data_IF_199038378495
#
_entry.id   IF_199038378495
#
_cell.length_a   1.000
_cell.length_b   1.000
_cell.length_c   1.000
_cell.angle_alpha   90.00
_cell.angle_beta   90.00
_cell.angle_gamma   90.00
#
_symmetry.space_group_name_H-M   'P 1'
#
loop_
_entity.id
_entity.type
_entity.pdbx_description
1 polymer ?
#
# COMPACT_ATOMS: atom_id res chain seq x y z
N UNK A 1 18.15 -33.67 25.82
CA UNK A 1 16.98 -34.68 24.98
C UNK A 1 17.41 -36.37 25.07
N UNK A 2 16.77 -37.22 25.99
CA UNK A 2 17.29 -38.56 26.80
C UNK A 2 17.35 -39.65 25.08
N UNK A 3 18.17 -40.31 25.21
CA UNK A 3 18.37 -40.88 23.80
C UNK A 3 17.16 -41.74 22.68
N UNK A 4 16.07 -42.00 23.25
CA UNK A 4 14.90 -42.38 22.79
C UNK A 4 14.33 -41.22 21.91
N UNK A 5 13.88 -39.73 22.38
CA UNK A 5 13.39 -38.39 21.80
C UNK A 5 14.46 -38.00 20.77
N UNK A 6 15.58 -38.23 21.29
CA UNK A 6 16.51 -38.02 20.23
C UNK A 6 16.87 -39.00 18.76
N UNK A 7 16.85 -39.85 19.42
CA UNK A 7 16.48 -41.01 17.85
C UNK A 7 15.07 -40.93 17.10
N UNK A 8 14.14 -40.62 17.79
CA UNK A 8 12.66 -40.70 16.82
C UNK A 8 13.32 -39.00 16.07
N UNK A 9 13.76 -38.03 16.56
CA UNK A 9 14.02 -36.45 16.35
C UNK A 9 14.38 -36.93 14.44
N UNK A 10 15.22 -37.79 14.68
CA UNK A 10 16.33 -37.63 13.54
C UNK A 10 15.41 -38.71 12.70
N UNK A 11 14.84 -40.01 12.91
CA UNK A 11 14.06 -40.85 11.84
C UNK A 11 13.26 -40.37 11.64
N UNK A 12 12.31 -39.55 12.52
CA UNK A 12 10.82 -39.59 12.38
C UNK A 12 10.42 -38.98 10.52
N UNK A 13 10.91 -38.26 10.37
CA UNK A 13 10.72 -37.36 9.05
C UNK A 13 11.18 -38.47 7.44
N UNK A 14 12.23 -39.35 7.43
CA UNK A 14 12.55 -40.20 6.87
C UNK A 14 11.42 -41.59 7.09
N UNK A 15 11.13 -41.88 8.05
CA UNK A 15 10.16 -42.65 8.05
C UNK A 15 8.99 -42.44 7.47
N UNK A 16 8.69 -40.95 7.84
CA UNK A 16 7.05 -40.47 7.23
C UNK A 16 7.08 -40.83 5.65
N UNK A 17 8.10 -40.19 4.91
CA UNK A 17 8.33 -40.01 3.83
C UNK A 17 8.43 -41.46 2.80
N UNK A 18 8.99 -42.42 3.82
CA UNK A 18 8.98 -43.57 3.51
C UNK A 18 7.91 -44.63 3.19
N UNK A 19 7.17 -44.35 4.46
CA UNK A 19 5.81 -44.69 4.36
C UNK A 19 4.92 -44.07 3.58
N UNK A 20 4.91 -42.69 3.09
CA UNK A 20 4.34 -42.27 1.94
C UNK A 20 4.27 -42.32 0.40
N UNK A 21 5.63 -42.72 0.20
CA UNK A 21 6.10 -43.77 -1.01
C UNK A 21 5.49 -44.97 -0.94
N UNK A 22 5.23 -45.68 0.21
CA UNK A 22 4.65 -46.89 0.17
C UNK A 22 3.23 -46.96 0.34
N UNK A 23 2.51 -45.90 0.45
CA UNK A 23 0.88 -45.73 0.33
C UNK A 23 0.53 -44.98 -0.63
N UNK A 24 1.66 -45.19 -1.58
CA UNK A 24 0.91 -44.13 -2.61
C UNK A 24 1.03 -45.54 -3.31
N UNK A 25 2.02 -46.48 -3.41
CA UNK A 25 1.53 -47.75 -4.23
C UNK A 25 0.71 -48.34 -3.93
N UNK A 26 0.34 -48.98 -2.87
CA UNK A 26 -0.73 -49.88 -2.23
C UNK A 26 -2.48 -48.98 -1.65
N UNK A 27 -2.52 -48.02 -1.87
CA UNK A 27 -3.43 -46.79 -1.67
C UNK A 27 -4.00 -46.39 -0.14
N UNK A 28 -3.05 -47.66 0.66
CA UNK A 28 -2.89 -47.34 2.43
C UNK A 28 -2.33 -46.09 2.98
N UNK A 29 -3.18 -45.54 3.72
CA UNK A 29 -2.41 -43.90 3.93
C UNK A 29 -2.64 -44.29 5.91
N UNK A 30 -2.82 -45.44 6.12
CA UNK A 30 -3.28 -45.81 7.71
C UNK A 30 -1.57 -45.34 8.44
N UNK A 31 -0.55 -45.90 8.05
CA UNK A 31 0.80 -46.04 8.57
C UNK A 31 1.10 -44.55 8.22
N UNK A 32 1.26 -43.42 7.36
CA UNK A 32 1.59 -42.61 7.51
C UNK A 32 0.94 -41.45 8.15
N UNK A 33 -0.05 -41.38 8.68
CA UNK A 33 -1.26 -40.83 9.19
C UNK A 33 -0.94 -41.05 10.68
N UNK A 34 -0.66 -42.83 10.91
CA UNK A 34 0.10 -42.54 12.12
C UNK A 34 1.31 -42.29 12.89
N UNK A 35 2.02 -42.41 11.95
CA UNK A 35 3.71 -41.78 11.87
C UNK A 35 3.08 -39.78 12.14
N UNK A 36 2.35 -39.36 11.17
CA UNK A 36 2.10 -38.10 11.19
C UNK A 36 1.47 -38.32 12.81
N UNK A 37 1.19 -38.47 13.50
CA UNK A 37 -0.18 -38.47 14.96
C UNK A 37 1.21 -38.20 15.93
N UNK A 38 2.19 -39.20 15.44
CA UNK A 38 3.47 -39.10 16.76
C UNK A 38 4.39 -38.32 16.35
N UNK A 39 4.75 -37.73 15.40
CA UNK A 39 5.44 -36.68 14.66
C UNK A 39 4.71 -35.35 15.73
N UNK A 40 3.43 -35.11 15.52
CA UNK A 40 2.47 -34.17 16.20
C UNK A 40 2.61 -34.17 17.87
N UNK A 41 2.37 -35.28 19.04
CA UNK A 41 2.78 -35.34 19.41
C UNK A 41 3.88 -35.18 20.23
N UNK A 42 5.11 -35.38 19.56
CA UNK A 42 6.45 -35.15 19.92
C UNK A 42 6.76 -33.38 19.42
N UNK A 43 6.19 -32.50 18.78
CA UNK A 43 5.86 -31.48 18.79
C UNK A 43 5.59 -30.86 19.72
N UNK A 44 3.85 -31.13 20.31
CA UNK A 44 3.49 -30.68 21.47
C UNK A 44 4.02 -31.21 22.67
N UNK A 45 4.79 -32.12 22.82
CA UNK A 45 5.71 -32.66 24.52
C UNK A 45 6.86 -31.59 24.19
N UNK A 46 7.89 -31.55 23.82
CA UNK A 46 8.56 -30.78 23.47
C UNK A 46 9.14 -29.49 22.51
N UNK A 47 7.74 -28.69 21.95
CA UNK A 47 8.05 -27.42 21.46
C UNK A 47 6.57 -26.82 21.42
N UNK A 48 6.27 -26.98 23.21
CA UNK A 48 4.60 -26.32 23.51
C UNK A 48 4.72 -24.79 23.81
N UNK A 49 6.03 -23.88 23.60
CA UNK A 49 6.14 -22.55 24.20
C UNK A 49 6.30 -22.19 22.62
N UNK A 50 6.81 -22.65 21.49
CA UNK A 50 6.78 -22.28 20.26
C UNK A 50 5.85 -22.65 19.15
N UNK A 51 5.28 -23.40 19.35
CA UNK A 51 3.97 -24.20 18.80
C UNK A 51 2.83 -23.52 18.73
N UNK A 52 2.69 -22.75 17.23
CA UNK A 52 1.02 -21.81 17.39
C UNK A 52 0.32 -22.45 17.90
N UNK A 53 -0.87 -22.53 18.19
CA UNK A 53 -2.50 -23.12 18.66
C UNK A 53 -2.75 -23.29 17.20
N UNK A 54 -3.84 -24.39 17.62
CA UNK A 54 -4.83 -25.52 16.64
C UNK A 54 -5.83 -24.25 15.46
N UNK A 55 -5.82 -23.13 16.25
CA UNK A 55 -6.39 -22.01 16.05
C UNK A 55 -5.97 -21.12 14.66
N UNK A 56 -4.80 -20.60 15.10
CA UNK A 56 -3.79 -20.05 14.24
C UNK A 56 -3.90 -20.79 13.00
N UNK A 57 -3.14 -22.05 13.38
CA UNK A 57 -2.96 -22.63 11.84
C UNK A 57 -3.74 -22.46 10.94
N UNK A 58 -5.02 -23.05 10.96
CA UNK A 58 -6.39 -22.74 11.02
C UNK A 58 -6.80 -21.95 10.17
N UNK A 59 -6.54 -20.43 10.93
CA UNK A 59 -6.84 -19.40 10.64
C UNK A 59 -5.42 -18.98 9.37
N UNK A 60 -4.47 -19.44 9.38
CA UNK A 60 -3.27 -19.15 8.05
C UNK A 60 -3.84 -19.93 6.91
N UNK A 61 -4.01 -21.18 7.39
CA UNK A 61 -4.80 -21.98 6.03
C UNK A 61 -5.75 -21.36 5.72
N UNK A 62 -7.21 -20.84 6.13
CA UNK A 62 -7.81 -19.91 5.51
C UNK A 62 -7.29 -18.86 4.87
N UNK A 63 -6.47 -18.15 5.13
CA UNK A 63 -5.70 -16.53 4.53
C UNK A 63 -5.35 -16.89 3.84
N UNK A 64 -4.48 -18.02 3.75
CA UNK A 64 -3.36 -18.32 1.84
C UNK A 64 -4.64 -18.80 1.25
N UNK A 65 -5.48 -19.63 1.58
CA UNK A 65 -6.85 -20.25 0.70
C UNK A 65 -7.50 -18.90 0.15
N UNK A 66 -8.20 -17.88 0.70
CA UNK A 66 -8.71 -17.44 0.20
C UNK A 66 -7.54 -16.12 -0.32
N UNK A 67 -6.42 -15.82 0.26
CA UNK A 67 -5.86 -15.09 -0.32
C UNK A 67 -6.49 -13.57 -1.37
N UNK A 68 -7.06 -12.83 -0.39
CA UNK A 68 -7.39 -11.66 -0.19
C UNK A 68 -7.22 -10.41 -0.80
N UNK A 69 -5.74 -10.36 -0.58
CA UNK A 69 -4.97 -8.73 -1.00
C UNK A 69 -4.85 -8.89 -2.88
N UNK A 70 -4.49 -10.70 -3.54
CA UNK A 70 -4.46 -10.55 -4.62
C UNK A 70 -6.00 -10.32 -5.37
N UNK A 71 -7.18 -10.98 -4.89
CA UNK A 71 -8.26 -10.99 -4.67
C UNK A 71 -8.69 -9.82 -5.18
N UNK A 72 -8.75 -8.80 -4.20
CA UNK A 72 -8.63 -7.44 -4.13
C UNK A 72 -8.36 -6.59 -5.12
N UNK A 73 -7.14 -6.54 -5.49
CA UNK A 73 -6.92 -6.06 -6.79
C UNK A 73 -7.54 -6.08 -7.59
N UNK A 74 -7.50 -6.88 -7.99
CA UNK A 74 -8.31 -7.35 -9.39
C UNK A 74 -10.00 -7.10 -9.32
N UNK A 75 -10.38 -6.89 -8.00
CA UNK A 75 -11.74 -6.23 -8.05
C UNK A 75 -11.70 -4.50 -7.79
N UNK A 76 -10.93 -4.40 -7.45
CA UNK A 76 -10.29 -2.81 -7.35
C UNK A 76 -10.25 -2.13 -8.39
N UNK A 77 -9.29 -2.52 -9.28
CA UNK A 77 -9.25 -2.91 -10.89
C UNK A 77 -10.44 -2.18 -11.66
N UNK A 78 -11.54 -3.79 -11.48
CA UNK A 78 -12.68 -3.50 -12.21
C UNK A 78 -13.63 -2.46 -11.96
N UNK A 79 -13.99 -2.62 -10.61
CA UNK A 79 -14.66 -1.50 -9.70
C UNK A 79 -14.02 -0.04 -10.24
N UNK A 80 -13.01 0.29 -9.85
CA UNK A 80 -12.60 1.78 -10.04
C UNK A 80 -12.60 2.13 -11.15
N UNK A 81 -12.13 1.23 -12.12
CA UNK A 81 -12.42 1.55 -13.63
C UNK A 81 -13.83 1.58 -13.95
N UNK A 82 -14.82 1.00 -13.95
CA UNK A 82 -15.89 1.16 -14.15
C UNK A 82 -16.88 2.13 -13.13
N UNK A 83 -16.34 2.56 -12.08
CA UNK A 83 -16.78 3.73 -11.80
C UNK A 83 -16.38 5.10 -12.31
N UNK A 84 -14.61 5.20 -12.67
CA UNK A 84 -14.71 5.87 -13.07
C UNK A 84 -15.18 6.29 -14.80
N UNK A 85 -15.50 5.43 -15.81
CA UNK A 85 -16.42 5.16 -16.40
C UNK A 85 -17.93 6.06 -16.47
N UNK A 86 -17.95 5.52 -15.29
CA UNK A 86 -19.70 5.48 -14.82
C UNK A 86 -19.68 7.27 -14.63
N UNK A 87 -18.74 8.05 -14.36
CA UNK A 87 -18.59 9.15 -13.50
C UNK A 87 -18.85 10.22 -14.70
N UNK A 88 -17.33 9.54 -15.61
CA UNK A 88 -17.29 10.13 -17.18
C UNK A 88 -18.99 10.39 -17.94
N UNK A 89 -19.47 9.57 -17.45
CA UNK A 89 -20.84 9.11 -18.18
C UNK A 89 -21.42 10.28 -17.49
N UNK A 90 -21.82 10.24 -16.33
CA UNK A 90 -22.35 11.38 -15.47
C UNK A 90 -22.39 12.83 -15.69
N UNK A 91 -21.01 13.58 -15.71
CA UNK A 91 -20.56 14.61 -16.54
C UNK A 91 -21.25 15.01 -17.61
N UNK A 92 -21.26 13.90 -18.55
CA UNK A 92 -21.89 14.40 -20.35
C UNK A 92 -23.18 14.14 -20.21
N UNK A 93 -23.96 12.96 -19.71
CA UNK A 93 -25.24 13.15 -19.74
C UNK A 93 -25.33 12.25 -18.41
N UNK A 94 -26.18 13.55 -17.31
CA UNK A 94 -26.77 13.09 -16.22
C UNK A 94 -27.91 11.83 -16.17
N UNK A 95 -28.33 11.00 -15.47
CA UNK A 95 -29.82 10.43 -15.46
C UNK A 95 -29.64 9.49 -14.00
N UNK A 96 -30.96 8.53 -13.79
CA UNK A 96 -30.93 7.74 -12.75
C UNK A 96 -30.11 6.75 -12.71
N UNK A 97 -30.11 6.03 -14.35
CA UNK A 97 -29.55 4.67 -14.20
C UNK A 97 -27.94 4.89 -13.62
N UNK A 98 -27.56 6.01 -14.10
CA UNK A 98 -25.75 6.29 -14.44
C UNK A 98 -25.73 6.30 -12.55
N UNK A 99 -26.53 7.59 -11.94
CA UNK A 99 -26.54 7.61 -10.53
C UNK A 99 -26.51 6.43 -9.78
N UNK A 100 -27.41 5.63 -10.23
CA UNK A 100 -27.41 4.54 -9.58
C UNK A 100 -26.74 3.64 -9.53
N UNK A 101 -25.89 3.38 -10.62
CA UNK A 101 -24.88 2.86 -11.35
C UNK A 101 -23.11 2.75 -10.08
N UNK A 102 -23.06 3.99 -10.43
CA UNK A 102 -22.25 4.95 -9.22
C UNK A 102 -22.25 4.63 -7.85
N UNK A 103 -23.71 5.01 -7.06
CA UNK A 103 -23.84 4.80 -5.79
C UNK A 103 -23.37 3.14 -5.43
N UNK A 104 -23.60 2.23 -7.01
CA UNK A 104 -23.26 0.91 -6.16
C UNK A 104 -21.96 0.62 -6.50
N UNK A 105 -21.41 0.96 -7.19
CA UNK A 105 -19.86 0.60 -7.32
C UNK A 105 -18.97 1.71 -6.10
N UNK A 106 -19.86 2.42 -5.49
CA UNK A 106 -18.96 3.09 -4.31
C UNK A 106 -19.50 2.29 -3.05
N UNK A 107 -20.67 2.15 -2.52
CA UNK A 107 -20.87 0.51 -2.30
C UNK A 107 -19.91 -0.65 -1.72
N UNK A 108 -19.73 -0.72 -3.38
CA UNK A 108 -19.08 -2.15 -3.54
C UNK A 108 -17.41 -2.33 -2.76
N UNK A 109 -16.60 -0.62 -3.16
CA UNK A 109 -15.65 -0.01 -2.35
C UNK A 109 -15.60 -0.10 -1.64
N UNK A 110 -16.95 0.46 -1.11
CA UNK A 110 -16.62 0.55 0.73
C UNK A 110 -16.47 -1.20 1.21
N UNK A 111 -17.32 -2.12 0.46
CA UNK A 111 -17.01 -3.41 1.05
C UNK A 111 -15.85 -4.10 0.56
N UNK A 112 -15.31 -3.49 -0.27
CA UNK A 112 -13.68 -3.87 -0.13
C UNK A 112 -12.93 -3.51 0.74
N UNK A 113 -13.18 -2.03 1.09
CA UNK A 113 -12.19 -1.56 2.41
C UNK A 113 -12.42 -2.15 3.50
N UNK A 114 -13.36 -2.91 4.00
CA UNK A 114 -13.83 -4.03 4.94
C UNK A 114 -13.20 -4.85 4.85
N UNK A 115 -13.38 -5.94 3.80
CA UNK A 115 -12.42 -6.46 3.46
C UNK A 115 -10.84 -6.86 3.54
N UNK A 116 -10.24 -5.27 3.42
CA UNK A 116 -8.86 -5.06 3.65
C UNK A 116 -8.91 -5.37 4.79
N UNK A 117 -9.55 -4.63 5.68
CA UNK A 117 -9.38 -4.24 6.71
C UNK A 117 -9.19 -5.59 7.68
N UNK A 118 -10.63 -6.78 7.55
CA UNK A 118 -10.24 -7.66 7.73
C UNK A 118 -9.15 -8.45 7.62
N UNK A 119 -8.95 -8.84 6.12
CA UNK A 119 -7.49 -8.68 5.62
C UNK A 119 -5.82 -8.39 6.36
N UNK A 120 -5.95 -7.62 7.09
CA UNK A 120 -5.29 -7.44 7.69
C UNK A 120 -5.12 -6.98 9.29
N UNK A 121 -6.05 -7.59 10.24
CA UNK A 121 -6.69 -7.93 11.20
C UNK A 121 -6.46 -9.70 11.15
N UNK A 122 -6.61 -9.63 10.46
CA UNK A 122 -6.29 -11.76 10.12
C UNK A 122 -5.01 -12.21 10.21
N UNK A 123 -3.95 -10.74 9.64
CA UNK A 123 -2.77 -11.26 9.44
C UNK A 123 -2.10 -10.64 10.86
N UNK A 124 -2.43 -9.93 11.21
CA UNK A 124 -1.94 -9.37 12.84
C UNK A 124 -2.39 -10.93 14.07
N UNK A 125 -3.60 -11.14 13.76
CA UNK A 125 -3.59 -12.80 14.51
C UNK A 125 -3.01 -13.41 14.08
N UNK A 126 -2.58 -13.74 13.08
CA UNK A 126 -2.24 -15.11 12.90
C UNK A 126 -0.57 -14.45 13.49
N UNK A 127 -0.11 -13.59 12.77
CA UNK A 127 1.36 -13.63 13.18
C UNK A 127 1.89 -13.36 14.53
N UNK A 128 1.11 -12.80 15.05
CA UNK A 128 0.87 -11.80 16.42
C UNK A 128 1.78 -10.75 16.57
N UNK A 129 2.40 -9.72 15.46
CA UNK A 129 2.79 -8.64 15.13
C UNK A 129 2.06 -7.84 14.65
N UNK A 130 1.73 -6.61 14.34
CA UNK A 130 1.08 -5.40 13.28
C UNK A 130 1.58 -5.53 12.28
N UNK A 131 0.55 -5.96 11.27
CA UNK A 131 0.57 -6.34 10.06
C UNK A 131 1.42 -4.98 8.78
N UNK A 132 2.65 -4.15 9.06
CA UNK A 132 3.49 -3.45 8.85
C UNK A 132 5.29 -3.77 9.18
N UNK A 133 5.73 -4.93 9.22
CA UNK A 133 6.89 -4.59 9.90
C UNK A 133 7.83 -5.21 8.64
N UNK A 134 7.29 -6.00 7.52
CA UNK A 134 8.08 -6.33 6.28
C UNK A 134 7.85 -5.20 5.08
N UNK A 135 8.68 -5.66 4.16
CA UNK A 135 7.79 -4.33 2.56
C UNK A 135 6.68 -5.04 2.05
N UNK A 136 5.99 -6.61 1.95
CA UNK A 136 4.52 -6.74 1.74
C UNK A 136 3.66 -6.29 2.65
N UNK A 137 4.06 -6.31 3.84
CA UNK A 137 2.67 -5.47 4.40
C UNK A 137 2.66 -4.13 4.65
N UNK A 138 3.92 -3.70 4.68
CA UNK A 138 4.22 -1.81 4.66
C UNK A 138 3.20 -1.37 3.51
N UNK A 139 3.23 -2.29 1.71
CA UNK A 139 2.80 -2.05 0.54
C UNK A 139 0.89 -2.19 0.86
N UNK A 140 0.48 -3.22 1.48
CA UNK A 140 -1.14 -3.32 1.76
C UNK A 140 -1.24 -2.61 3.04
N UNK A 141 -0.82 -1.93 3.48
CA UNK A 141 -1.64 -1.11 4.44
C UNK A 141 -1.24 0.09 4.18
N UNK A 142 -0.04 0.51 3.14
CA UNK A 142 0.03 1.82 2.01
C UNK A 142 -1.65 1.87 1.33
N UNK A 143 -1.90 0.64 1.12
CA UNK A 143 -3.03 0.43 0.33
C UNK A 143 -4.27 0.83 0.77
N UNK A 144 -4.20 0.25 1.89
CA UNK A 144 -5.38 0.26 2.73
C UNK A 144 -5.62 1.89 3.57
N UNK A 145 -4.77 2.39 3.93
CA UNK A 145 -4.44 3.67 4.20
C UNK A 145 -4.86 4.80 3.63
N UNK A 146 -4.27 4.39 1.96
CA UNK A 146 -5.10 5.07 0.58
C UNK A 146 -6.42 4.99 0.19
N UNK A 147 -7.17 4.10 0.69
CA UNK A 147 -8.45 3.96 0.45
C UNK A 147 -9.20 4.39 1.87
N UNK A 148 -8.59 4.19 2.96
CA UNK A 148 -9.24 4.99 4.11
C UNK A 148 -9.37 6.38 4.18
N UNK A 149 -8.19 7.21 3.57
CA UNK A 149 -8.12 8.76 3.29
C UNK A 149 -9.16 8.77 2.07
N UNK A 150 -8.94 7.97 0.98
CA UNK A 150 -9.74 8.62 -0.26
C UNK A 150 -11.17 7.99 0.06
N UNK A 151 -11.64 7.53 1.11
CA UNK A 151 -12.95 7.12 1.50
C UNK A 151 -13.36 8.74 2.31
N UNK A 152 -12.62 8.70 3.55
CA UNK A 152 -12.72 9.97 4.37
C UNK A 152 -13.49 11.22 3.60
N UNK A 153 -12.11 11.48 3.28
CA UNK A 153 -12.02 13.06 2.09
C UNK A 153 -12.91 12.82 0.87
N UNK A 154 -13.00 11.88 0.79
CA UNK A 154 -14.24 11.62 -1.07
C UNK A 154 -15.43 11.55 -0.42
N UNK A 155 -16.08 11.87 0.59
CA UNK A 155 -17.53 11.34 1.25
C UNK A 155 -18.53 11.99 0.00
N UNK A 156 -18.30 13.08 -0.60
CA UNK A 156 -18.74 14.04 -1.32
C UNK A 156 -18.36 14.08 -2.70
N UNK A 157 -17.19 13.28 -2.77
CA UNK A 157 -16.81 13.20 -4.13
C UNK A 157 -16.61 12.06 -4.50
N UNK A 158 -17.49 11.45 -5.36
CA UNK A 158 -17.65 10.59 -6.52
C UNK A 158 -16.11 9.91 -6.99
N UNK A 159 -15.81 10.94 -7.94
CA UNK A 159 -14.43 10.89 -8.63
C UNK A 159 -13.19 10.83 -7.43
N UNK A 160 -12.82 11.26 -6.49
CA UNK A 160 -11.83 11.09 -5.37
C UNK A 160 -12.11 9.53 -5.02
N UNK A 161 -13.54 9.16 -5.35
CA UNK A 161 -13.80 7.67 -4.36
C UNK A 161 -13.02 6.62 -5.65
N UNK A 162 -13.58 6.77 -7.19
CA UNK A 162 -12.99 6.23 -8.21
C UNK A 162 -11.33 6.24 -8.20
N UNK A 163 -11.15 7.45 -8.33
CA UNK A 163 -9.07 7.56 -8.62
C UNK A 163 -8.49 6.41 -7.43
N UNK A 164 -9.17 6.93 -5.62
CA UNK A 164 -9.05 6.31 -4.65
C UNK A 164 -9.03 4.71 -5.21
N UNK A 165 -9.63 4.26 -5.93
CA UNK A 165 -9.88 2.44 -5.70
C UNK A 165 -8.86 2.39 -7.02
N UNK A 166 -8.66 3.06 -8.04
CA UNK A 166 -7.81 2.65 -9.16
C UNK A 166 -6.22 2.88 -8.68
N UNK A 167 -5.95 3.77 -7.65
CA UNK A 167 -4.68 3.65 -7.08
C UNK A 167 -4.60 2.24 -6.34
N UNK A 168 -5.22 2.41 -5.43
CA UNK A 168 -4.92 0.95 -4.21
C UNK A 168 -4.93 -0.48 -4.75
N UNK A 169 -5.76 -0.22 -6.24
CA UNK A 169 -5.86 -1.90 -7.29
C UNK A 169 -4.40 -1.36 -7.64
N UNK A 170 -3.45 -0.45 -8.17
CA UNK A 170 -1.99 -0.39 -8.44
C UNK A 170 -1.30 -0.47 -7.50
N UNK A 171 -1.19 -0.26 -5.71
CA UNK A 171 -0.31 -0.27 -4.91
C UNK A 171 -0.64 -2.37 -4.61
N UNK A 172 -1.87 -2.89 -4.83
CA UNK A 172 -2.00 -3.97 -4.30
C UNK A 172 -1.12 -5.01 -5.53
N UNK A 173 -1.68 -4.36 -7.14
CA UNK A 173 -0.80 -5.01 -8.35
C UNK A 173 0.94 -4.62 -7.69
N UNK A 174 1.44 -4.20 -7.51
CA UNK A 174 2.52 -4.04 -7.17
C UNK A 174 3.11 -5.09 -5.53
N UNK A 175 2.36 -5.37 -4.71
CA UNK A 175 2.46 -5.71 -3.92
C UNK A 175 2.05 -7.81 -3.86
N UNK A 176 1.50 -7.75 -5.03
CA UNK A 176 1.39 -9.23 -5.76
C UNK A 176 2.61 -9.36 -6.61
N UNK A 177 3.87 -8.55 -6.98
CA UNK A 177 4.60 -8.69 -7.69
C UNK A 177 5.60 -9.32 -6.90
N UNK A 178 6.33 -10.55 -8.04
CA UNK A 178 7.55 -11.81 -6.91
C UNK A 178 8.62 -11.33 -6.66
N UNK A 179 8.66 -9.65 -6.14
CA UNK A 179 9.69 -8.96 -5.75
C UNK A 179 9.39 -9.00 -4.19
N UNK A 180 8.09 -9.36 -3.20
CA UNK A 180 7.80 -9.34 -2.22
C UNK A 180 7.33 -10.68 -2.02
N UNK A 181 7.93 -11.25 -0.52
CA UNK A 181 6.99 -12.37 -0.72
C UNK A 181 5.78 -11.85 0.74
N UNK A 182 4.65 -12.82 0.22
CA UNK A 182 3.63 -12.49 0.94
C UNK A 182 3.47 -13.60 2.27
N UNK A 183 4.85 -14.28 2.27
CA UNK A 183 4.47 -15.13 3.52
C UNK A 183 4.65 -14.49 4.87
N UNK A 184 3.79 -15.15 6.07
CA UNK A 184 4.11 -14.75 7.21
C UNK A 184 5.13 -14.91 7.92
N UNK A 185 6.26 -14.10 8.13
CA UNK A 185 7.44 -14.71 8.68
C UNK A 185 7.60 -14.48 10.13
N UNK A 186 8.47 -14.88 10.88
CA UNK A 186 8.63 -14.39 12.24
C UNK A 186 8.93 -12.93 12.73
N UNK A 187 9.32 -12.42 13.53
CA UNK A 187 9.80 -10.72 13.62
C UNK A 187 11.01 -10.99 14.12
N UNK A 188 11.96 -10.12 13.22
CA UNK A 188 13.35 -9.97 13.66
C UNK A 188 13.30 -9.44 14.71
N UNK A 189 14.22 -9.62 15.81
CA UNK A 189 14.64 -9.15 17.42
C UNK A 189 14.53 -7.54 17.51
N UNK A 190 15.31 -7.24 16.40
CA UNK A 190 15.50 -5.31 16.56
C UNK A 190 14.47 -4.55 16.28
N UNK A 191 13.39 -5.20 15.39
CA UNK A 191 11.89 -4.98 15.19
C UNK A 191 10.86 -4.96 16.07
N UNK A 192 11.13 -5.92 17.23
CA UNK A 192 10.40 -6.43 18.28
C UNK A 192 10.34 -5.10 19.46
N UNK A 193 10.04 -3.78 19.31
CA UNK A 193 9.69 -2.59 19.67
C UNK A 193 8.70 -2.12 19.38
N UNK A 194 8.05 -1.57 21.04
CA UNK A 194 6.86 -0.47 20.82
C UNK A 194 7.01 0.79 19.98
N UNK A 195 8.04 1.00 20.13
CA UNK A 195 8.20 2.61 19.23
C UNK A 195 7.93 1.95 18.14
N UNK A 196 8.86 1.29 17.71
CA UNK A 196 8.96 0.61 15.98
C UNK A 196 7.51 0.61 15.58
N UNK A 197 7.04 0.04 16.30
CA UNK A 197 5.28 -0.55 16.03
C UNK A 197 4.42 0.92 16.04
N UNK A 198 4.54 1.82 16.39
CA UNK A 198 3.78 2.99 16.70
C UNK A 198 4.72 4.00 15.35
N UNK A 199 5.85 4.07 15.36
CA UNK A 199 6.42 5.20 14.47
C UNK A 199 6.36 4.65 13.25
N UNK A 200 6.24 3.25 12.64
CA UNK A 200 6.07 2.76 11.24
C UNK A 200 4.54 2.96 10.67
N UNK A 201 3.73 2.56 11.63
CA UNK A 201 2.15 2.70 11.44
C UNK A 201 1.78 4.42 10.90
N UNK A 202 2.76 5.51 11.69
CA UNK A 202 1.99 6.45 11.37
C UNK A 202 2.95 6.91 9.91
N UNK A 203 4.04 6.69 9.64
CA UNK A 203 4.96 7.12 8.64
C UNK A 203 4.58 6.12 7.27
N UNK A 204 4.15 5.16 7.31
CA UNK A 204 3.42 4.34 6.09
C UNK A 204 2.16 4.78 6.28
N UNK A 205 1.10 4.87 6.99
CA UNK A 205 -0.15 5.24 6.82
C UNK A 205 -0.18 6.69 6.08
N UNK A 206 1.07 7.61 6.69
CA UNK A 206 1.09 9.22 6.02
C UNK A 206 1.49 9.11 4.51
N UNK A 207 1.52 7.92 3.77
CA UNK A 207 1.78 7.77 1.93
C UNK A 207 0.51 7.43 1.48
N UNK A 208 -0.44 7.10 2.61
CA UNK A 208 -1.55 6.91 2.19
C UNK A 208 -2.35 8.26 1.23
N UNK A 209 -2.43 9.34 2.54
CA UNK A 209 -2.59 10.68 1.81
C UNK A 209 -1.82 11.20 0.83
N UNK A 210 -0.80 10.80 0.62
CA UNK A 210 0.59 11.51 -0.27
C UNK A 210 0.21 10.59 -1.48
N UNK A 211 -0.38 9.73 -1.46
CA UNK A 211 -0.60 8.66 -3.00
C UNK A 211 -1.79 9.15 -3.30
N UNK A 212 -2.89 9.50 -2.29
CA UNK A 212 -4.31 10.02 -2.82
C UNK A 212 -4.12 11.50 -3.53
N UNK A 213 -3.20 12.21 -3.19
CA UNK A 213 -2.80 13.76 -3.53
C UNK A 213 -2.17 13.63 -5.16
N UNK A 214 -1.58 12.23 -5.15
CA UNK A 214 -0.98 12.12 -6.60
C UNK A 214 -1.79 11.58 -7.50
N UNK A 215 -2.10 10.80 -7.28
CA UNK A 215 -3.83 10.05 -8.00
C UNK A 215 -4.57 11.15 -8.29
N UNK A 216 -5.14 12.24 -7.44
CA UNK A 216 -6.34 13.19 -7.60
C UNK A 216 -5.38 14.24 -8.55
N UNK A 217 -4.03 14.57 -8.46
CA UNK A 217 -3.50 15.45 -9.31
C UNK A 217 -3.55 14.81 -10.92
N UNK A 218 -3.48 13.54 -10.66
CA UNK A 218 -3.49 13.02 -12.31
C UNK A 218 -5.04 13.05 -13.16
N UNK A 219 -5.68 12.82 -12.26
CA UNK A 219 -6.65 13.05 -12.53
C UNK A 219 -7.70 14.63 -12.92
N UNK A 220 -6.94 15.49 -11.77
CA UNK A 220 -7.13 16.60 -12.22
C UNK A 220 -6.54 17.15 -13.56
N UNK A 221 -5.37 16.74 -14.25
CA UNK A 221 -4.74 16.83 -15.43
C UNK A 221 -5.37 16.23 -16.21
N UNK A 222 -6.19 15.18 -16.31
CA UNK A 222 -7.00 14.66 -17.37
C UNK A 222 -7.70 15.08 -17.37
N UNK A 223 -8.56 15.74 -16.49
CA UNK A 223 -9.78 16.76 -16.13
C UNK A 223 -9.60 17.89 -17.24
N UNK A 224 -8.30 18.59 -16.80
CA UNK A 224 -8.08 19.90 -17.85
C UNK A 224 -8.31 19.65 -19.50
N UNK A 225 -7.70 17.99 -19.79
CA UNK A 225 -7.45 17.66 -21.30
C UNK A 225 -8.63 17.54 -21.82
N UNK A 226 -9.76 17.05 -20.72
CA UNK A 226 -11.08 17.02 -21.15
C UNK A 226 -12.33 18.16 -21.65
N UNK A 227 -11.63 19.48 -20.75
CA UNK A 227 -12.26 20.72 -20.93
C UNK A 227 -12.36 21.52 -22.16
N UNK A 228 -13.51 21.33 -22.09
CA UNK A 228 -14.17 22.29 -23.90
C UNK A 228 -15.00 23.26 -23.24
N UNK A 229 -15.79 24.02 -24.45
CA UNK A 229 -16.84 25.42 -24.09
C UNK A 229 -17.88 25.02 -23.53
N UNK A 230 -18.85 23.49 -23.96
CA UNK A 230 -20.06 23.13 -23.40
C UNK A 230 -19.79 22.55 -22.16
N UNK A 231 -18.58 22.11 -21.36
CA UNK A 231 -18.82 21.06 -20.14
C UNK A 231 -17.62 22.07 -19.11
N UNK A 232 -17.02 23.36 -19.78
CA UNK A 232 -16.13 23.57 -18.48
C UNK A 232 -16.63 24.07 -17.27
N UNK A 233 -17.96 24.77 -17.29
CA UNK A 233 -18.91 25.04 -15.75
C UNK A 233 -18.51 23.47 -14.73
N UNK A 234 -18.87 22.40 -15.22
CA UNK A 234 -18.94 21.31 -14.79
C UNK A 234 -17.42 20.81 -14.23
N UNK A 235 -16.70 21.08 -15.16
CA UNK A 235 -14.93 21.20 -14.96
C UNK A 235 -14.16 21.33 -13.77
N UNK A 236 -14.72 22.65 -14.27
CA UNK A 236 -13.92 23.86 -13.59
C UNK A 236 -14.51 23.43 -11.64
N UNK A 237 -15.89 23.12 -11.47
CA UNK A 237 -15.97 22.74 -10.27
C UNK A 237 -15.82 21.21 -9.95
N UNK A 238 -15.27 20.48 -10.81
CA UNK A 238 -14.72 18.88 -10.67
C UNK A 238 -13.16 19.46 -9.97
N UNK A 239 -12.52 19.94 -11.50
CA UNK A 239 -11.03 20.79 -10.83
C UNK A 239 -10.54 21.14 -9.38
N UNK A 240 -11.63 22.23 -8.90
CA UNK A 240 -11.64 22.90 -8.12
C UNK A 240 -11.68 21.98 -6.92
N UNK A 241 -12.84 20.56 -6.42
CA UNK A 241 -13.11 20.29 -5.30
C UNK A 241 -11.66 19.15 -5.52
N UNK A 242 -11.17 18.81 -6.72
CA UNK A 242 -10.26 17.94 -6.12
C UNK A 242 -8.55 18.46 -6.35
N UNK A 243 -8.61 19.09 -6.35
CA UNK A 243 -7.52 19.89 -6.05
C UNK A 243 -7.47 20.74 -4.11
N UNK A 244 -8.79 21.08 -3.67
CA UNK A 244 -9.29 21.21 -3.03
C UNK A 244 -8.84 19.57 -1.55
N UNK A 245 -9.23 18.62 -2.18
CA UNK A 245 -9.17 16.93 -1.67
C UNK A 245 -7.20 17.05 -1.72
N UNK A 246 -6.64 17.02 -2.61
CA UNK A 246 -5.53 17.14 -2.84
C UNK A 246 -4.67 17.63 -1.65
N UNK A 247 -4.86 19.34 -1.81
CA UNK A 247 -4.56 19.89 -0.92
C UNK A 247 -4.34 19.77 0.75
N UNK A 248 -5.82 18.99 1.03
CA UNK A 248 -5.98 18.25 2.64
C UNK A 248 -5.44 17.34 2.59
N UNK A 249 -5.43 15.74 1.50
CA UNK A 249 -4.14 14.84 1.69
C UNK A 249 -3.09 15.21 2.12
N UNK A 250 -2.54 15.98 1.26
CA UNK A 250 -1.04 16.74 1.63
C UNK A 250 -0.55 17.15 2.95
N UNK A 251 -1.84 18.21 3.24
CA UNK A 251 -1.33 18.51 4.49
C UNK A 251 -1.47 17.43 5.59
N UNK A 252 -2.64 16.95 5.32
CA UNK A 252 -2.73 15.09 6.31
C UNK A 252 -1.22 14.81 6.36
N UNK A 253 -0.88 14.57 5.52
CA UNK A 253 0.09 13.35 4.96
C UNK A 253 1.54 13.78 5.59
N UNK A 254 1.42 15.34 5.61
CA UNK A 254 2.86 16.05 5.97
C UNK A 254 2.54 15.82 7.42
N UNK A 255 1.43 16.27 7.94
CA UNK A 255 1.57 16.04 9.41
C UNK A 255 1.92 14.87 9.81
N UNK A 256 1.32 13.87 9.66
CA UNK A 256 1.85 12.79 9.91
C UNK A 256 3.13 12.19 9.80
N UNK A 257 3.48 12.55 8.68
CA UNK A 257 5.08 12.06 8.43
C UNK A 257 5.81 12.62 9.11
N UNK A 258 5.86 14.20 9.48
CA UNK A 258 6.57 14.93 10.43
C UNK A 258 6.55 14.39 12.15
N UNK A 259 5.37 13.86 12.60
CA UNK A 259 4.78 13.51 13.65
C UNK A 259 5.65 11.91 13.91
N UNK A 260 5.85 11.48 12.47
CA UNK A 260 6.07 9.78 12.29
C UNK A 260 7.76 9.64 12.31
N UNK A 261 8.32 10.99 11.52
CA UNK A 261 9.79 10.87 11.97
C UNK A 261 10.30 11.10 13.13
N UNK A 262 9.91 11.83 13.98
CA UNK A 262 9.79 12.64 15.55
C UNK A 262 9.77 11.54 16.42
N UNK A 263 8.61 10.61 15.81
CA UNK A 263 8.51 9.01 17.17
C UNK A 263 9.49 8.33 16.51
N UNK A 264 9.87 8.20 14.99
CA UNK A 264 11.12 7.26 14.55
C UNK A 264 12.59 7.71 15.53
N UNK A 265 13.01 8.78 15.70
CA UNK A 265 13.78 9.71 16.59
C UNK A 265 13.91 8.71 17.88
N UNK A 266 12.71 8.62 18.84
CA UNK A 266 12.73 7.93 19.85
C UNK A 266 13.02 6.51 19.97
N UNK A 267 12.69 5.76 18.67
CA UNK A 267 12.97 4.26 18.79
C UNK A 267 14.33 4.65 18.27
N UNK A 268 15.08 5.33 17.27
CA UNK A 268 16.29 5.22 17.17
C UNK A 268 17.48 5.45 18.03
N UNK A 269 16.55 5.93 19.45
CA UNK A 269 16.96 6.29 20.18
C UNK A 269 17.34 5.19 21.72
N UNK A 270 16.52 4.31 21.70
CA UNK A 270 16.02 3.28 21.86
C UNK A 270 16.85 2.04 21.47
N UNK A 271 17.46 1.66 20.38
CA UNK A 271 18.01 0.50 19.52
C UNK A 271 19.57 1.00 18.94
N UNK A 272 19.75 2.15 19.12
CA UNK A 272 21.05 2.64 18.55
C UNK A 272 21.66 4.02 19.64
N UNK A 273 21.09 4.41 20.53
CA UNK A 273 21.43 5.45 20.87
C UNK A 273 22.10 6.59 21.03
N UNK A 274 21.11 6.83 19.92
CA UNK A 274 20.85 8.06 19.00
C UNK A 274 19.52 9.13 18.60
N UNK A 275 18.92 9.76 18.54
CA UNK A 275 17.75 10.46 18.35
C UNK A 275 18.09 10.33 16.35
N UNK A 276 19.24 10.85 15.93
CA UNK A 276 19.36 11.18 14.75
C UNK A 276 20.58 10.40 13.97
N UNK A 277 20.62 10.00 12.72
CA UNK A 277 22.06 9.97 12.16
C UNK A 277 22.34 9.78 10.76
N UNK A 278 21.43 10.65 10.31
CA UNK A 278 21.80 10.85 8.61
C UNK A 278 21.42 9.98 7.95
N UNK A 279 20.75 8.86 8.43
CA UNK A 279 20.40 7.46 7.53
C UNK A 279 19.93 7.74 6.58
N UNK A 280 20.05 6.79 5.46
CA UNK A 280 19.30 7.09 3.89
C UNK A 280 18.27 7.84 3.95
N UNK A 281 17.30 6.81 4.84
CA UNK A 281 16.06 6.82 5.45
C UNK A 281 15.36 7.78 5.99
N UNK A 282 16.21 8.55 7.32
CA UNK A 282 16.13 9.79 7.81
C UNK A 282 15.70 10.37 7.03
N UNK A 283 17.14 10.90 6.14
CA UNK A 283 17.41 12.04 5.54
C UNK A 283 16.36 12.17 4.50
N UNK A 284 16.02 11.04 3.68
CA UNK A 284 15.14 11.24 2.64
C UNK A 284 13.34 11.44 3.20
N UNK A 285 12.99 10.90 4.65
CA UNK A 285 11.72 11.26 5.15
C UNK A 285 12.03 12.81 5.66
N UNK A 286 12.78 13.39 5.85
CA UNK A 286 13.20 14.49 5.97
C UNK A 286 13.03 15.54 4.35
N UNK A 287 14.02 14.90 3.52
CA UNK A 287 13.50 15.95 2.11
C UNK A 287 11.92 15.55 1.65
N UNK A 288 11.13 14.89 1.93
CA UNK A 288 9.64 14.56 1.74
C UNK A 288 9.00 15.33 2.36
N UNK A 289 9.50 15.42 3.50
CA UNK A 289 9.14 16.51 4.70
C UNK A 289 8.95 18.61 3.85
N UNK A 290 10.33 18.45 3.19
CA UNK A 290 10.74 19.67 2.94
C UNK A 290 9.82 20.11 1.75
N UNK A 291 10.22 19.14 0.79
CA UNK A 291 9.12 19.00 -0.54
C UNK A 291 8.12 19.18 -0.40
N UNK A 292 7.21 18.51 0.44
CA UNK A 292 5.67 18.61 0.36
C UNK A 292 5.33 20.39 1.31
N UNK A 293 6.37 20.54 2.43
CA UNK A 293 5.70 21.56 2.70
C UNK A 293 6.00 22.22 1.56
N UNK A 294 7.19 23.06 0.93
CA UNK A 294 6.95 23.61 -0.22
C UNK A 294 5.58 23.80 -1.25
N UNK A 295 5.62 22.50 -1.73
CA UNK A 295 4.10 22.19 -2.12
C UNK A 295 2.82 22.76 -1.78
N UNK A 296 2.90 22.37 -0.66
CA UNK A 296 1.51 22.96 0.38
C UNK A 296 1.22 24.82 0.61
N UNK A 297 2.68 25.31 0.35
CA UNK A 297 2.89 26.92 0.34
C UNK A 297 2.99 27.29 -0.64
N UNK A 298 2.65 26.68 -1.88
CA UNK A 298 3.16 27.71 -2.88
C UNK A 298 2.12 28.01 -3.66
N UNK A 299 0.66 27.87 -2.69
CA UNK A 299 -0.17 29.33 -3.18
C UNK A 299 -0.30 30.70 -2.30
N UNK A 300 0.86 30.65 -1.90
CA UNK A 300 1.11 31.83 -0.89
C UNK A 300 2.50 32.79 -2.10
N UNK A 301 3.13 31.93 -2.78
CA UNK A 301 3.49 32.81 -4.00
C UNK A 301 2.67 33.10 -5.44
N UNK A 302 2.39 34.22 -5.90
CA UNK A 302 2.08 34.61 -6.64
C UNK A 302 1.69 33.72 -7.95
N UNK A 303 3.47 33.82 -8.57
CA UNK A 303 3.49 32.88 -9.97
C UNK A 303 3.21 31.62 -9.51
N UNK A 304 3.15 30.70 -8.44
CA UNK A 304 2.64 29.10 -8.52
C UNK A 304 1.47 29.23 -7.82
N UNK A 305 0.30 29.85 -7.82
CA UNK A 305 -1.18 29.81 -7.01
C UNK A 305 -1.91 29.09 -8.52
N UNK A 306 -1.38 28.94 -9.52
CA UNK A 306 -2.14 28.25 -10.64
C UNK A 306 -2.75 26.69 -9.94
N UNK A 307 -3.92 26.36 -10.42
CA UNK A 307 -4.24 24.88 -10.27
C UNK A 307 -3.80 23.96 -10.55
N UNK A 308 -3.13 24.22 -12.03
CA UNK A 308 -1.85 23.20 -12.78
C UNK A 308 -0.88 23.07 -12.14
N UNK A 309 0.01 23.97 -11.96
CA UNK A 309 1.29 23.80 -11.22
C UNK A 309 0.90 23.38 -9.74
N UNK A 310 0.28 23.27 -9.17
CA UNK A 310 -0.28 22.59 -8.16
C UNK A 310 0.18 21.32 -8.03
N UNK A 311 -1.26 20.80 -9.11
CA UNK A 311 -1.39 19.56 -9.55
C UNK A 311 0.11 18.93 -9.99
N UNK A 312 0.82 19.17 -10.94
CA UNK A 312 2.01 18.70 -11.15
C UNK A 312 2.69 18.88 -10.13
N UNK A 313 3.15 19.40 -9.26
CA UNK A 313 4.08 19.74 -8.22
C UNK A 313 3.68 19.05 -7.32
N UNK A 314 2.41 18.29 -7.07
CA UNK A 314 1.87 17.28 -6.02
C UNK A 314 2.15 16.06 -6.49
N UNK A 315 2.39 15.75 -7.68
CA UNK A 315 2.44 14.50 -8.47
C UNK A 315 3.96 13.87 -9.06
N UNK A 316 4.63 15.24 -9.00
CA UNK A 316 6.41 15.33 -8.73
C UNK A 316 6.57 14.84 -7.32
N UNK A 317 6.40 15.57 -6.39
CA UNK A 317 6.62 15.51 -4.67
C UNK A 317 6.44 14.34 -4.71
N UNK A 318 5.37 12.91 -5.26
CA UNK A 318 5.56 11.61 -4.48
C UNK A 318 6.84 11.11 -4.97
N UNK A 319 7.44 11.43 -6.12
CA UNK A 319 8.91 10.79 -6.56
C UNK A 319 9.77 10.98 -4.78
N UNK A 320 9.72 11.64 -4.30
CA UNK A 320 10.44 11.56 -2.77
C UNK A 320 10.04 10.68 -2.17
N UNK A 321 8.76 10.59 -2.18
CA UNK A 321 8.00 9.15 -1.11
C UNK A 321 8.81 7.89 -1.42
N UNK A 322 8.55 7.52 -3.23
CA UNK A 322 9.02 6.15 -3.88
C UNK A 322 10.21 6.28 -3.59
N UNK A 323 11.38 7.57 -3.36
CA UNK A 323 12.91 7.03 -3.30
C UNK A 323 12.68 6.71 -1.69
N UNK A 324 11.89 7.68 -0.63
CA UNK A 324 12.18 7.46 0.73
C UNK A 324 11.96 5.68 0.80
N UNK A 325 10.53 5.02 -0.01
CA UNK A 325 9.79 3.79 0.22
C UNK A 325 11.11 2.29 -0.23
N UNK A 326 11.62 2.73 -1.83
CA UNK A 326 11.75 2.15 -2.97
C UNK A 326 13.00 2.21 -3.06
N UNK A 327 13.72 3.67 -3.04
CA UNK A 327 15.03 3.88 -3.77
C UNK A 327 15.85 3.49 -2.43
N UNK A 328 15.38 3.79 -0.93
CA UNK A 328 16.47 3.75 -0.02
C UNK A 328 16.43 2.58 0.38
N UNK A 329 15.43 1.44 0.34
CA UNK A 329 15.59 0.02 0.27
C UNK A 329 16.22 -1.06 -0.65
N UNK A 330 16.40 -0.63 -1.84
CA UNK A 330 17.11 -0.82 -2.50
C UNK A 330 18.41 -0.83 -3.71
N UNK A 331 18.80 0.75 -3.18
CA UNK A 331 19.49 1.33 -3.89
C UNK A 331 20.61 1.79 -2.95
N UNK A 332 20.47 2.20 -1.61
CA UNK A 332 21.42 2.96 -0.59
C UNK A 332 21.23 1.78 0.36
N UNK A 333 22.11 2.50 0.97
CA UNK A 333 22.82 0.76 2.34
C UNK A 333 22.82 2.09 3.40
N UNK A 334 22.34 1.70 4.55
CA UNK A 334 21.91 2.29 5.83
C UNK A 334 21.56 1.48 7.20
N UNK A 335 21.59 1.69 8.32
CA UNK A 335 20.73 1.13 9.48
C UNK A 335 19.44 0.50 9.21
N UNK A 336 18.45 0.93 8.35
CA UNK A 336 16.74 0.81 7.70
C UNK A 336 17.01 -0.05 6.72
N UNK A 337 17.96 0.03 5.62
CA UNK A 337 18.31 -0.97 4.83
C UNK A 337 17.92 -2.46 5.22
N UNK A 338 17.06 -3.53 5.16
CA UNK A 338 17.36 -4.86 5.14
C UNK A 338 17.32 -5.42 4.01
N UNK A 339 17.11 -5.16 2.75
CA UNK A 339 17.84 -5.30 1.69
C UNK A 339 18.92 -6.47 1.68
N UNK A 340 18.82 -7.67 1.59
CA UNK A 340 19.88 -8.42 1.60
C UNK A 340 19.82 -8.98 -0.12
N UNK A 341 21.19 -8.90 -0.67
CA UNK A 341 21.15 -9.85 -2.25
C UNK A 341 21.66 -8.09 -3.47
N UNK A 342 21.51 -8.77 -4.63
CA UNK A 342 21.86 -7.58 -6.24
C UNK A 342 20.94 -6.78 -5.90
N UNK A 343 21.23 -5.34 -5.92
CA UNK A 343 20.49 -5.14 -6.31
C UNK A 343 19.85 -4.26 -7.65
N UNK A 344 18.63 -4.81 -7.14
CA UNK A 344 17.83 -4.69 -8.14
C UNK A 344 17.49 -3.89 -9.60
N UNK A 345 17.64 -4.20 -10.67
CA UNK A 345 17.14 -3.53 -11.93
C UNK A 345 16.05 -2.16 -11.59
N UNK A 346 15.93 -1.49 -11.58
CA UNK A 346 14.91 -0.73 -11.96
C UNK A 346 13.57 -1.37 -13.58
N UNK A 347 12.50 -1.91 -12.37
CA UNK A 347 11.80 -2.21 -13.67
C UNK A 347 11.55 -1.17 -14.86
N UNK A 348 11.49 -1.17 -16.32
CA UNK A 348 11.19 -0.72 -17.19
C UNK A 348 9.94 0.12 -17.33
N UNK A 349 8.79 -0.74 -17.00
CA UNK A 349 7.33 0.29 -16.67
C UNK A 349 7.37 1.59 -15.60
N UNK A 350 8.42 1.44 -14.85
CA UNK A 350 8.94 3.06 -14.12
C UNK A 350 9.37 4.16 -15.02
N UNK A 351 9.66 3.94 -16.18
CA UNK A 351 10.90 4.42 -16.78
C UNK A 351 9.04 5.63 -17.95
N UNK A 352 8.55 4.15 -18.28
CA UNK A 352 7.32 4.55 -19.19
C UNK A 352 6.35 4.99 -18.43
N UNK A 353 5.75 4.85 -17.18
CA UNK A 353 5.13 5.44 -16.37
C UNK A 353 5.39 7.29 -15.87
N UNK A 354 7.06 7.39 -15.53
CA UNK A 354 7.50 9.10 -15.45
C UNK A 354 7.36 9.60 -17.22
N UNK A 355 7.38 8.74 -18.09
CA UNK A 355 7.35 9.32 -19.48
C UNK A 355 5.90 9.88 -19.78
N UNK A 356 5.03 9.11 -19.18
CA UNK A 356 3.13 9.44 -19.35
C UNK A 356 2.74 10.43 -19.04
N UNK A 357 3.66 10.37 -17.18
CA UNK A 357 3.02 11.85 -16.14
C UNK A 357 3.69 13.24 -17.12
N UNK A 358 4.94 12.98 -17.40
CA UNK A 358 5.63 14.38 -18.33
C UNK A 358 5.00 14.89 -19.23
N UNK A 359 4.17 13.70 -20.36
CA UNK A 359 3.61 13.94 -21.61
C UNK A 359 2.22 14.39 -21.05
N UNK A 360 1.59 13.50 -19.95
CA UNK A 360 0.49 14.15 -19.70
C UNK A 360 0.33 15.67 -18.68
N UNK A 361 1.25 16.03 -18.11
CA UNK A 361 1.60 17.71 -17.66
C UNK A 361 1.58 18.41 -19.11
N UNK A 362 2.55 17.91 -19.74
CA UNK A 362 2.91 19.06 -21.38
C UNK A 362 1.32 19.06 -22.00
N UNK A 363 1.15 18.09 -22.26
CA UNK A 363 -0.72 18.16 -23.06
C UNK A 363 -1.62 18.97 -21.96
N UNK A 364 -2.00 18.70 -21.27
CA UNK A 364 -2.67 19.23 -19.60
C UNK A 364 -2.79 20.80 -19.80
N UNK A 365 -0.95 21.38 -19.98
CA UNK A 365 -0.80 22.84 -19.43
C UNK A 365 -1.39 23.20 -21.13
N UNK A 366 -1.03 22.50 -21.94
CA UNK A 366 -2.06 23.19 -23.37
C UNK A 366 -2.71 23.46 -23.09
N UNK A 367 -4.23 22.66 -22.97
CA UNK A 367 -5.29 22.97 -22.50
C UNK A 367 -5.62 23.88 -21.45
N UNK A 368 -4.80 23.68 -20.49
CA UNK A 368 -4.70 24.55 -19.17
C UNK A 368 -4.86 25.98 -19.85
N UNK A 369 -3.96 26.55 -21.00
CA UNK A 369 -3.63 27.82 -21.57
C UNK A 369 -5.13 28.22 -21.97
N UNK A 370 -5.55 27.23 -23.03
CA UNK A 370 -6.44 27.45 -23.70
C UNK A 370 -7.86 28.35 -22.87
N UNK A 371 -8.11 27.41 -22.09
CA UNK A 371 -9.10 27.63 -21.24
C UNK A 371 -9.92 28.30 -19.95
N UNK A 372 -8.27 28.63 -19.52
CA UNK A 372 -7.86 28.39 -17.95
C UNK A 372 -7.25 30.01 -17.50
N UNK A 373 -6.13 30.40 -18.82
CA UNK A 373 -5.39 31.88 -19.04
C UNK A 373 -6.05 32.30 -19.48
N UNK A 374 -7.20 33.85 -19.29
CA UNK A 374 -7.63 34.65 -20.35
C UNK A 374 -6.04 35.34 -21.16
N UNK A 375 -6.25 35.00 -22.44
CA UNK A 375 -5.66 36.04 -23.66
C UNK A 375 -5.80 37.59 -23.34
N UNK A 376 -4.26 37.81 -22.12
CA UNK A 376 -4.50 39.60 -22.07
C UNK A 376 -4.62 39.98 -23.49
#
# INVERSE_FOLDING_TARGET
IKGQDSMFAKTALPLYFNSLSAAKASNDYTKPAEILSLIRAYQKKHGSEVLPSDSKISAEIAYNKINIFNRLFRYFTLFGVLMFIGIIIQIFKEGPLVNGFVKVCKIVIWSFFVAMTLGLIARWYISGHAPWTDAYESIIYVAWATVFFGLAFGRKSDLTVASTAFVAAIILWVANQNWLDPAISTLVPVLDSYWLMIHVAVIVASYGPFTLGMILGVTVLILMILTNGANKAKMDLNIKELTTINELALTVGLVMLTIGNFLGGQWANESWGRYWGWDPKETWALISIMIYAFVIHMRLVPGLRGKWIYNVASIAAYGSIMMTYFGVNFYLTGLHSYASGDVPVTPSFVYYLVAFLVVLAIISYVFYRKHYIKKG
#
